data_IF_585731139663
#
_entry.id   IF_585731139663
#
_cell.length_a   1.000
_cell.length_b   1.000
_cell.length_c   1.000
_cell.angle_alpha   90.00
_cell.angle_beta   90.00
_cell.angle_gamma   90.00
#
_symmetry.space_group_name_H-M   'P 1'
#
loop_
_entity.id
_entity.type
_entity.pdbx_description
1 polymer ?
#
# COMPACT_ATOMS: atom_id res chain seq x y z
N UNK A 1 12.25 6.67 1.49
CA UNK A 1 11.41 7.23 1.72
C UNK A 1 11.25 8.43 1.16
N UNK A 2 11.74 9.55 1.77
CA UNK A 2 12.15 10.85 1.53
C UNK A 2 12.59 11.09 -0.08
N UNK A 3 13.35 10.46 -0.54
CA UNK A 3 14.02 10.74 -1.49
C UNK A 3 12.96 10.19 -3.00
N UNK A 4 11.86 9.25 -2.16
CA UNK A 4 11.05 8.98 -3.29
C UNK A 4 10.05 10.05 -3.15
N UNK A 5 9.27 10.55 -2.39
CA UNK A 5 8.59 11.31 -2.22
C UNK A 5 9.11 12.62 -2.67
N UNK A 6 10.11 13.34 -2.89
CA UNK A 6 10.67 14.07 -3.66
C UNK A 6 10.84 13.94 -5.21
N UNK A 7 10.81 12.73 -5.58
CA UNK A 7 11.13 11.98 -7.06
C UNK A 7 9.25 12.46 -7.36
N UNK A 8 8.52 11.48 -6.26
CA UNK A 8 7.24 11.83 -7.14
C UNK A 8 6.73 13.04 -7.17
N UNK A 9 7.06 14.22 -6.60
CA UNK A 9 6.89 15.60 -5.78
C UNK A 9 7.23 16.61 -7.70
N UNK A 10 7.53 15.58 -8.08
CA UNK A 10 7.75 16.11 -9.81
C UNK A 10 6.67 15.91 -10.94
N UNK A 11 6.15 15.18 -10.36
CA UNK A 11 4.99 14.54 -11.28
C UNK A 11 3.84 15.68 -10.71
N UNK A 12 2.94 15.94 -12.13
CA UNK A 12 1.68 16.70 -11.47
C UNK A 12 0.61 16.41 -10.61
N UNK A 13 0.53 17.54 -9.70
CA UNK A 13 -1.06 16.97 -8.56
C UNK A 13 -0.19 16.15 -7.09
N UNK A 14 1.39 15.80 -7.25
CA UNK A 14 2.06 15.05 -6.25
C UNK A 14 2.35 16.08 -5.72
N UNK A 15 2.73 17.15 -5.80
CA UNK A 15 3.87 18.89 -5.67
C UNK A 15 3.89 18.75 -3.87
N UNK A 16 2.32 18.33 -3.34
CA UNK A 16 2.26 18.01 -1.44
C UNK A 16 3.24 17.04 -0.81
N UNK A 17 3.36 15.84 -1.93
CA UNK A 17 3.87 14.86 -1.39
C UNK A 17 4.77 15.13 -0.31
N UNK A 18 6.23 16.24 -0.60
CA UNK A 18 6.71 16.63 -0.09
C UNK A 18 6.29 16.63 1.44
N UNK A 19 5.59 17.32 1.64
CA UNK A 19 5.03 17.65 3.20
C UNK A 19 4.58 16.40 3.74
N UNK A 20 4.89 15.43 3.83
CA UNK A 20 4.55 13.91 3.95
C UNK A 20 5.47 13.73 5.64
N UNK A 21 6.49 14.02 5.98
CA UNK A 21 6.99 14.08 6.97
C UNK A 21 6.32 15.16 8.17
N UNK A 22 5.46 16.12 8.14
CA UNK A 22 4.19 16.81 8.55
C UNK A 22 3.59 16.23 8.91
N UNK A 23 2.52 15.05 8.95
CA UNK A 23 1.37 14.24 8.78
C UNK A 23 1.32 12.72 8.77
N UNK A 24 2.39 12.20 8.35
CA UNK A 24 3.14 10.72 9.28
C UNK A 24 4.08 10.94 10.07
N UNK A 25 4.79 11.71 10.78
CA UNK A 25 5.57 12.08 11.73
C UNK A 25 6.96 10.64 11.15
N UNK A 26 7.81 10.50 12.02
CA UNK A 26 8.79 10.12 11.69
C UNK A 26 9.04 9.08 11.42
N UNK A 27 9.99 8.91 10.49
CA UNK A 27 9.58 7.41 9.48
C UNK A 27 10.42 6.15 10.50
N UNK A 28 10.06 5.09 10.65
CA UNK A 28 10.24 3.97 11.44
C UNK A 28 11.75 3.73 11.03
N UNK A 29 12.33 3.82 11.13
CA UNK A 29 13.75 4.23 10.70
C UNK A 29 14.35 1.91 10.67
N UNK A 30 14.96 1.43 9.76
CA UNK A 30 15.23 -0.25 9.93
C UNK A 30 16.46 -0.19 10.14
N UNK A 31 16.77 -1.19 11.01
CA UNK A 31 17.95 -1.44 11.97
C UNK A 31 18.40 -2.85 11.18
N UNK A 32 20.11 -2.62 11.36
CA UNK A 32 21.05 -3.46 10.79
C UNK A 32 20.45 -4.59 10.20
N UNK A 33 20.34 -6.07 10.76
CA UNK A 33 19.59 -6.50 10.27
C UNK A 33 18.28 -6.60 9.95
N UNK A 34 17.01 -5.62 10.06
CA UNK A 34 16.07 -5.90 8.84
C UNK A 34 16.76 -5.19 7.54
N UNK A 35 17.67 -4.38 7.66
CA UNK A 35 18.17 -4.12 6.17
C UNK A 35 18.59 -4.73 5.20
N UNK A 36 19.18 -6.30 6.30
CA UNK A 36 20.12 -7.75 5.97
C UNK A 36 18.35 -8.13 5.59
N UNK A 37 17.09 -8.25 5.83
CA UNK A 37 16.28 -8.82 5.51
C UNK A 37 15.45 -8.64 4.75
N UNK A 38 15.92 -6.89 4.33
CA UNK A 38 14.81 -6.14 3.20
C UNK A 38 15.70 -6.54 1.81
N UNK A 39 17.20 -6.73 1.65
CA UNK A 39 17.94 -7.52 0.57
C UNK A 39 16.93 -8.66 -0.15
N UNK A 40 16.86 -9.37 0.99
CA UNK A 40 16.51 -11.04 0.62
C UNK A 40 15.32 -10.49 0.10
N UNK A 41 14.16 -9.96 0.77
CA UNK A 41 12.55 -9.78 0.44
C UNK A 41 12.79 -9.23 -1.16
N UNK A 42 13.58 -8.17 -1.21
CA UNK A 42 13.37 -7.25 -2.84
C UNK A 42 14.16 -8.23 -3.51
N UNK A 43 15.37 -9.45 -3.44
CA UNK A 43 15.39 -10.55 -4.47
C UNK A 43 13.91 -11.04 -4.86
N UNK A 44 13.52 -11.51 -3.57
CA UNK A 44 12.25 -12.51 -4.18
C UNK A 44 10.95 -11.84 -5.01
N UNK A 45 10.98 -10.25 -4.23
CA UNK A 45 9.99 -9.36 -5.07
C UNK A 45 10.75 -9.01 -6.22
N UNK A 46 11.71 -9.05 -6.59
CA UNK A 46 12.30 -8.35 -8.40
C UNK A 46 12.10 -9.35 -9.29
N UNK A 47 11.34 -9.07 -10.16
CA UNK A 47 11.80 -9.98 -11.60
C UNK A 47 13.01 -10.08 -11.82
N UNK A 48 12.93 -11.04 -12.47
CA UNK A 48 14.36 -11.30 -13.38
C UNK A 48 14.85 -10.48 -14.46
N UNK A 49 14.31 -9.84 -15.28
CA UNK A 49 14.30 -8.24 -15.64
C UNK A 49 14.69 -6.64 -15.58
N UNK A 50 14.26 -6.68 -13.74
CA UNK A 50 14.17 -6.09 -12.85
C UNK A 50 15.83 -5.39 -13.08
N UNK A 51 16.23 -4.25 -13.63
CA UNK A 51 17.15 -3.67 -13.59
C UNK A 51 17.57 -2.77 -12.62
N UNK A 52 16.07 -2.08 -12.38
CA UNK A 52 16.66 -0.59 -11.22
C UNK A 52 16.93 -1.49 -9.86
N UNK A 53 17.55 -1.19 -8.83
CA UNK A 53 17.91 -2.15 -7.67
C UNK A 53 17.37 -1.19 -6.84
N UNK A 54 16.70 -0.02 -6.56
CA UNK A 54 15.34 0.87 -5.80
C UNK A 54 14.13 0.63 -6.24
N UNK A 55 13.96 -0.38 -6.74
CA UNK A 55 12.61 -1.06 -7.62
C UNK A 55 12.17 -1.91 -6.15
N UNK A 56 10.84 -1.86 -5.54
CA UNK A 56 10.53 -2.93 -4.82
C UNK A 56 11.17 -2.47 -3.55
N UNK A 57 11.91 -1.55 -2.81
CA UNK A 57 12.66 -1.45 -1.65
C UNK A 57 11.69 -0.90 -0.61
N UNK A 58 11.44 -0.51 -1.00
CA UNK A 58 10.01 0.25 0.17
C UNK A 58 9.38 -0.86 0.94
N UNK A 59 8.22 -2.27 0.10
CA UNK A 59 7.71 -3.03 0.04
C UNK A 59 8.57 -3.67 1.07
N UNK A 60 9.95 -4.18 0.24
CA UNK A 60 10.93 -5.08 1.06
C UNK A 60 11.24 -4.54 2.68
N UNK A 61 11.42 -3.36 2.72
CA UNK A 61 11.73 -2.57 3.77
C UNK A 61 10.58 -2.47 5.02
N UNK A 62 9.69 -2.21 4.45
CA UNK A 62 8.53 -2.29 5.17
C UNK A 62 8.07 -4.22 5.65
N UNK A 63 7.82 -4.78 5.14
CA UNK A 63 8.03 -5.97 5.06
C UNK A 63 9.09 -7.01 6.35
N UNK A 64 10.32 -6.12 5.97
CA UNK A 64 10.83 -6.68 6.94
C UNK A 64 11.24 -6.53 8.38
N UNK A 65 11.06 -4.71 8.56
CA UNK A 65 10.20 -4.08 10.02
C UNK A 65 9.14 -4.86 10.36
N UNK A 66 8.29 -5.19 9.82
CA UNK A 66 7.01 -6.00 10.12
C UNK A 66 7.16 -7.42 11.04
N UNK A 67 8.33 -8.10 9.86
CA UNK A 67 8.39 -9.56 10.09
C UNK A 67 9.47 -9.44 11.53
N UNK A 68 10.31 -8.71 11.78
CA UNK A 68 11.32 -8.68 12.73
C UNK A 68 10.83 -7.99 13.78
N UNK A 69 10.36 -6.77 14.40
CA UNK A 69 9.33 -6.27 14.98
C UNK A 69 8.25 -6.70 15.46
N UNK A 70 7.33 -7.42 14.94
CA UNK A 70 6.23 -8.64 15.43
C UNK A 70 5.04 -7.06 15.96
N UNK A 71 5.42 -5.83 16.23
CA UNK A 71 4.37 -4.68 16.09
C UNK A 71 3.36 -4.43 15.35
N UNK A 72 3.03 -4.79 14.08
CA UNK A 72 2.37 -4.10 12.81
C UNK A 72 1.55 -5.79 13.05
N UNK A 73 0.33 -5.05 12.54
CA UNK A 73 -0.52 -6.87 12.49
C UNK A 73 -1.27 -6.36 10.87
N UNK A 74 -1.06 -5.47 10.48
CA UNK A 74 -1.58 -5.23 9.12
C UNK A 74 -0.64 -4.40 7.87
N UNK A 75 -0.04 -5.26 6.73
CA UNK A 75 0.74 -4.44 5.86
C UNK A 75 -0.40 -3.49 4.72
N UNK A 76 -0.04 -2.79 4.30
CA UNK A 76 -0.98 -1.75 3.26
C UNK A 76 -0.58 -1.99 1.78
N UNK A 77 -1.06 -2.91 1.31
CA UNK A 77 -0.40 -2.78 -0.35
C UNK A 77 -1.10 -3.74 -1.18
N UNK A 78 -1.43 -3.10 -2.59
CA UNK A 78 -1.77 -3.04 -3.70
C UNK A 78 -0.59 -4.12 -4.47
N UNK A 79 0.42 -4.08 -4.30
CA UNK A 79 1.59 -4.95 -5.23
C UNK A 79 1.11 -6.54 -4.73
N UNK A 80 0.64 -7.44 -5.85
CA UNK A 80 0.78 -8.61 -5.79
C UNK A 80 1.25 -9.59 -5.62
N UNK A 81 3.08 -9.24 -5.50
CA UNK A 81 4.27 -9.99 -4.94
C UNK A 81 4.64 -9.95 -3.55
N UNK A 82 4.63 -8.69 -3.31
CA UNK A 82 4.77 -8.38 -1.92
C UNK A 82 3.51 -8.84 -0.79
N UNK A 83 1.97 -9.07 -1.52
CA UNK A 83 1.18 -9.55 -0.57
C UNK A 83 1.33 -11.04 -0.72
N UNK A 84 1.82 -11.61 -1.98
CA UNK A 84 2.13 -13.44 -2.00
C UNK A 84 3.69 -13.42 -1.04
N UNK A 85 4.80 -12.52 -0.49
CA UNK A 85 5.63 -13.02 0.16
C UNK A 85 5.16 -12.67 1.66
N UNK A 86 4.23 -11.45 1.92
CA UNK A 86 3.85 -11.34 3.09
C UNK A 86 3.21 -12.61 3.90
N UNK A 87 2.18 -13.03 2.42
CA UNK A 87 1.33 -14.31 3.73
C UNK A 87 2.28 -15.18 3.81
N UNK A 88 3.65 -15.29 3.46
CA UNK A 88 4.31 -16.63 3.73
C UNK A 88 4.84 -16.17 5.01
N UNK A 89 5.07 -14.84 5.32
CA UNK A 89 4.97 -15.05 6.35
C UNK A 89 4.07 -14.55 8.03
N UNK A 90 3.23 -14.66 7.49
CA UNK A 90 1.72 -14.38 8.43
C UNK A 90 1.47 -12.96 8.71
N UNK A 91 2.28 -12.10 7.81
CA UNK A 91 1.46 -10.91 7.99
C UNK A 91 0.27 -10.47 6.87
N UNK A 92 -0.67 -10.16 7.73
CA UNK A 92 -1.82 -9.81 7.12
C UNK A 92 -2.03 -8.61 5.55
N UNK A 93 -2.12 -8.52 5.16
CA UNK A 93 -2.35 -7.92 3.95
C UNK A 93 -3.57 -7.43 3.06
N UNK A 94 -3.95 -5.92 3.81
CA UNK A 94 -5.39 -4.92 2.87
C UNK A 94 -4.85 -4.33 1.85
N UNK A 95 -5.52 -4.47 0.63
CA UNK A 95 -5.31 -3.97 -0.21
C UNK A 95 -6.35 -2.17 0.00
N UNK A 96 -5.80 -1.43 -1.15
CA UNK A 96 -6.85 -0.34 -1.20
C UNK A 96 -8.32 -0.65 -1.50
N UNK A 97 -8.67 -1.58 -2.35
CA UNK A 97 -10.09 -1.83 -2.34
C UNK A 97 -10.95 -2.64 -1.27
N UNK A 98 -10.04 -3.36 -0.19
CA UNK A 98 -10.33 -3.85 1.00
C UNK A 98 -10.85 -2.55 2.12
N UNK A 99 -9.76 -1.46 1.63
CA UNK A 99 -9.82 -0.08 2.70
C UNK A 99 -11.20 0.96 2.27
N UNK A 100 -11.50 0.42 0.69
CA UNK A 100 -12.52 1.35 0.34
C UNK A 100 -14.17 0.54 0.99
N UNK A 101 -13.57 -1.12 0.96
CA UNK A 101 -14.69 -1.36 1.60
C UNK A 101 -15.44 -1.28 3.31
N UNK A 102 -13.90 -1.27 3.73
CA UNK A 102 -14.21 -1.25 5.31
C UNK A 102 -14.49 0.47 5.17
N UNK A 103 -14.34 1.14 4.72
CA UNK A 103 -14.73 2.65 4.91
C UNK A 103 -16.08 2.71 4.79
N UNK A 104 -16.78 1.85 3.72
CA UNK A 104 -18.26 1.97 3.45
C UNK A 104 -19.17 1.49 4.69
N UNK A 105 -18.32 0.21 5.23
CA UNK A 105 -19.19 -0.45 6.24
C UNK A 105 -19.34 0.32 7.71
N UNK A 106 -18.16 0.51 8.14
CA UNK A 106 -17.84 1.99 9.07
C UNK A 106 -18.27 3.40 9.35
N UNK A 107 -19.12 3.33 7.85
CA UNK A 107 -19.80 5.15 7.44
C UNK A 107 -18.48 6.75 7.40
N UNK A 108 -17.40 6.28 7.00
CA UNK A 108 -16.00 6.91 7.55
C UNK A 108 -16.11 7.72 6.05
N UNK A 109 -17.00 7.53 5.37
CA UNK A 109 -17.03 8.26 4.22
C UNK A 109 -18.44 8.37 2.95
N UNK A 110 -18.54 9.65 2.42
CA UNK A 110 -20.49 9.57 1.82
C UNK A 110 -19.79 8.41 1.35
N UNK A 111 -21.28 7.27 0.65
CA UNK A 111 -21.08 6.42 -0.11
C UNK A 111 -20.53 6.84 -1.73
N UNK A 112 -21.05 8.32 -2.12
CA UNK A 112 -20.91 8.94 -3.29
C UNK A 112 -19.15 8.96 -3.89
N UNK A 113 -18.33 9.56 -2.24
CA UNK A 113 -17.31 9.57 -2.46
C UNK A 113 -16.28 8.32 -3.21
N UNK A 114 -16.62 6.93 -2.46
CA UNK A 114 -16.32 6.02 -2.68
C UNK A 114 -17.11 5.66 -3.80
N UNK A 115 -17.66 5.98 -4.40
CA UNK A 115 -18.24 5.53 -5.93
C UNK A 115 -17.13 6.34 -6.57
N UNK A 116 -16.88 7.20 -6.44
CA UNK A 116 -16.08 8.09 -7.28
C UNK A 116 -14.89 7.93 -7.20
N UNK A 117 -13.98 7.50 -6.47
CA UNK A 117 -12.89 6.27 -6.53
C UNK A 117 -12.98 5.52 -7.14
N UNK A 118 -13.57 4.62 -6.80
CA UNK A 118 -13.84 3.33 -7.68
C UNK A 118 -13.84 3.46 -9.46
N UNK A 119 -14.56 4.39 -9.51
CA UNK A 119 -14.23 4.94 -11.06
C UNK A 119 -13.32 5.37 -11.59
N UNK A 120 -12.38 6.17 -10.46
CA UNK A 120 -11.18 6.41 -10.57
C UNK A 120 -10.36 5.13 -10.88
N UNK A 121 -10.33 4.30 -10.04
CA UNK A 121 -9.71 3.15 -9.77
C UNK A 121 -9.82 2.07 -10.82
N UNK A 122 -11.01 2.28 -11.70
CA UNK A 122 -11.51 1.28 -13.19
C UNK A 122 -10.24 0.99 -13.81
N UNK A 123 -9.57 1.73 -14.60
CA UNK A 123 -8.16 1.26 -14.91
C UNK A 123 -7.05 0.17 -14.53
N UNK A 124 -7.28 0.74 -13.10
CA UNK A 124 -6.65 -0.31 -12.10
C UNK A 124 -7.02 -2.20 -11.90
N UNK A 125 -8.18 -2.04 -12.38
CA UNK A 125 -8.91 -3.51 -11.85
C UNK A 125 -10.16 -2.82 -10.93
N UNK A 126 -10.75 -1.91 -10.81
CA UNK A 126 -11.78 -1.90 -9.61
C UNK A 126 -12.88 -2.48 -9.75
N UNK A 127 -13.70 -3.10 -9.49
CA UNK A 127 -14.97 -3.81 -9.53
C UNK A 127 -16.32 -2.23 -10.25
N UNK A 128 -17.47 -2.67 -11.30
CA UNK A 128 -17.66 -1.66 -11.86
C UNK A 128 -19.29 -1.55 -10.80
N UNK A 129 -19.20 -0.30 -10.16
CA UNK A 129 -20.53 -0.38 -8.68
C UNK A 129 -21.17 1.08 -9.49
N UNK A 130 -22.40 0.58 -9.33
CA UNK A 130 -23.24 1.31 -10.47
C UNK A 130 -24.11 2.75 -9.44
N UNK A 131 -24.43 2.29 -8.38
CA UNK A 131 -24.94 3.21 -7.10
C UNK A 131 -24.67 2.73 -5.57
N UNK A 132 -25.54 3.13 -4.84
CA UNK A 132 -25.37 2.93 -3.48
C UNK A 132 -25.16 2.00 -3.22
N UNK A 133 -26.54 1.46 -3.51
CA UNK A 133 -26.86 -0.42 -3.39
C UNK A 133 -26.15 -1.05 -3.71
N UNK A 134 -25.73 -1.04 -4.85
CA UNK A 134 -24.51 -2.38 -5.26
C UNK A 134 -23.32 -1.95 -4.78
N UNK A 135 -23.22 -0.58 -4.11
CA UNK A 135 -21.93 -0.11 -3.19
C UNK A 135 -21.71 -0.76 -1.67
N UNK A 136 -22.88 -1.07 -1.11
CA UNK A 136 -23.04 -1.87 0.29
C UNK A 136 -23.43 -2.97 -0.12
N UNK A 137 -23.87 -3.81 -1.12
CA UNK A 137 -23.87 -5.23 -1.75
C UNK A 137 -22.52 -5.33 -1.68
N UNK A 138 -21.21 -4.57 -2.59
CA UNK A 138 -20.12 -4.95 -2.55
C UNK A 138 -19.00 -5.18 -1.33
N UNK A 139 -19.10 -3.71 -0.24
CA UNK A 139 -18.88 -3.54 0.60
C UNK A 139 -19.28 -4.84 1.70
N UNK A 140 -20.22 -5.44 1.61
CA UNK A 140 -21.01 -6.48 2.62
C UNK A 140 -21.90 -5.94 3.62
N UNK A 141 -22.16 -5.02 3.46
CA UNK A 141 -23.46 -4.50 4.62
C UNK A 141 -24.55 -3.83 3.78
#
# INVERSE_FOLDING_TARGET
MRDECFRSAREPELESIVQAADFLGDPVAPTKSELQLTRRFRDQLASPQERDPTKHLGEAETLAVMVQRHQFDIFVTDYRSARRLAARHNVEVVTTLTLLQMVVRVGLAAPEDVLQYLRLLRPRGAPIVRDVTDLRAWAGC
#
